data_IF_835958816783
#
_entry.id   IF_835958816783
#
_cell.length_a   1.000
_cell.length_b   1.000
_cell.length_c   1.000
_cell.angle_alpha   90.00
_cell.angle_beta   90.00
_cell.angle_gamma   90.00
#
_symmetry.space_group_name_H-M   'P 1'
#
loop_
_entity.id
_entity.type
_entity.pdbx_description
1 polymer ?
#
# COMPACT_ATOMS: atom_id res chain seq x y z
N UNK A 1 76.42 -4.08 -13.15
CA UNK A 1 76.16 -5.74 -13.65
C UNK A 1 75.09 -6.26 -13.70
N UNK A 2 73.84 -7.17 -13.89
CA UNK A 2 72.43 -7.47 -14.35
C UNK A 2 72.18 -8.74 -14.14
N UNK A 3 73.38 -9.57 -13.82
CA UNK A 3 73.93 -11.01 -13.75
C UNK A 3 74.57 -11.79 -12.95
N UNK A 4 74.26 -12.55 -11.94
CA UNK A 4 75.02 -13.50 -11.20
C UNK A 4 76.02 -13.88 -12.38
N UNK A 5 77.62 -14.22 -11.80
CA UNK A 5 78.63 -14.18 -12.88
C UNK A 5 79.62 -13.94 -12.33
N UNK A 6 81.11 -14.29 -12.71
CA UNK A 6 82.68 -13.68 -12.82
C UNK A 6 82.65 -13.07 -13.87
N UNK A 7 82.88 -11.62 -13.26
CA UNK A 7 83.34 -10.00 -13.98
C UNK A 7 84.76 -10.44 -14.02
N UNK A 8 85.45 -10.19 -15.06
CA UNK A 8 87.05 -9.83 -15.37
C UNK A 8 87.30 -8.90 -15.53
N UNK A 9 87.69 -7.66 -14.97
CA UNK A 9 87.89 -6.37 -14.95
C UNK A 9 89.44 -6.32 -15.52
N UNK A 10 89.65 -6.07 -16.67
CA UNK A 10 91.28 -5.32 -17.42
C UNK A 10 90.93 -3.97 -17.44
N UNK A 11 92.63 -3.68 -16.56
CA UNK A 11 93.18 -2.49 -16.89
C UNK A 11 94.41 -2.51 -17.88
N UNK A 12 94.12 -1.94 -18.83
CA UNK A 12 95.56 -1.93 -20.03
C UNK A 12 96.16 -0.28 -19.89
N UNK A 13 97.30 -0.12 -19.80
CA UNK A 13 98.05 1.09 -19.25
C UNK A 13 98.69 1.58 -21.08
N UNK A 14 99.27 2.72 -21.45
CA UNK A 14 99.47 3.10 -22.68
C UNK A 14 100.40 2.21 -23.28
N UNK A 15 101.16 1.61 -22.47
CA UNK A 15 101.78 0.57 -23.22
C UNK A 15 101.89 -0.70 -23.65
N UNK A 16 100.12 -0.43 -24.02
CA UNK A 16 99.75 -2.19 -24.21
C UNK A 16 99.55 -3.19 -22.95
N UNK A 17 100.25 -2.74 -22.23
CA UNK A 17 100.12 -3.86 -20.79
C UNK A 17 99.16 -4.09 -20.19
N UNK A 18 98.33 -5.27 -19.97
CA UNK A 18 97.21 -5.62 -19.29
C UNK A 18 97.50 -6.53 -17.74
N UNK A 19 96.60 -6.10 -16.71
CA UNK A 19 95.97 -6.75 -15.78
C UNK A 19 94.99 -6.90 -15.49
N UNK A 20 94.41 -7.84 -15.16
CA UNK A 20 93.06 -8.60 -14.74
C UNK A 20 93.07 -8.78 -13.31
N UNK A 21 91.50 -8.73 -13.09
CA UNK A 21 90.99 -8.92 -11.54
C UNK A 21 89.63 -9.72 -11.92
N UNK A 22 89.12 -11.15 -11.09
CA UNK A 22 88.01 -11.48 -11.39
C UNK A 22 86.94 -11.14 -10.03
N UNK A 23 85.29 -10.57 -10.51
CA UNK A 23 84.98 -10.42 -9.09
C UNK A 23 84.36 -11.27 -9.39
N UNK A 24 83.49 -12.01 -8.68
CA UNK A 24 82.31 -12.93 -8.56
C UNK A 24 81.15 -12.06 -7.95
N UNK A 25 79.97 -11.82 -8.72
CA UNK A 25 79.02 -11.14 -8.49
C UNK A 25 77.74 -12.75 -8.13
N UNK A 26 77.10 -12.67 -7.20
CA UNK A 26 76.17 -13.52 -6.52
C UNK A 26 75.06 -12.91 -5.72
N UNK A 27 73.72 -14.17 -6.05
CA UNK A 27 72.48 -13.33 -5.41
C UNK A 27 71.57 -11.54 -6.00
N UNK A 28 71.87 -11.72 -7.32
CA UNK A 28 70.69 -10.76 -8.31
C UNK A 28 69.81 -11.63 -8.39
N UNK A 29 68.59 -10.95 -7.75
CA UNK A 29 67.41 -11.77 -7.43
C UNK A 29 66.60 -10.89 -8.53
N UNK A 30 66.24 -11.88 -9.82
CA UNK A 30 65.63 -11.25 -10.58
C UNK A 30 63.95 -12.11 -10.99
N UNK A 31 63.21 -13.25 -9.61
CA UNK A 31 62.52 -13.50 -9.63
C UNK A 31 61.31 -13.31 -8.73
N UNK A 32 60.05 -12.77 -9.81
CA UNK A 32 58.85 -12.22 -9.20
C UNK A 32 58.38 -12.67 -7.57
N UNK A 33 57.73 -12.64 -6.92
CA UNK A 33 57.35 -13.23 -5.69
C UNK A 33 56.26 -14.10 -5.90
N UNK A 34 55.87 -15.21 -5.08
CA UNK A 34 54.62 -16.14 -5.51
C UNK A 34 53.51 -15.87 -4.72
N UNK A 35 52.73 -15.30 -5.51
CA UNK A 35 51.26 -15.00 -4.80
C UNK A 35 49.92 -16.05 -4.73
N UNK A 36 49.07 -16.23 -3.87
CA UNK A 36 48.36 -16.73 -3.69
C UNK A 36 47.22 -16.72 -4.20
N UNK A 37 45.83 -17.52 -4.19
CA UNK A 37 44.72 -16.32 -4.69
C UNK A 37 44.13 -15.33 -3.26
N UNK A 38 43.87 -14.55 -3.23
CA UNK A 38 43.58 -13.65 -2.22
C UNK A 38 41.38 -14.29 -1.72
N UNK A 39 41.74 -13.96 -0.50
CA UNK A 39 40.06 -14.12 -0.12
C UNK A 39 39.54 -13.26 0.81
N UNK A 40 38.48 -13.39 0.68
CA UNK A 40 37.33 -11.79 1.27
C UNK A 40 36.50 -12.74 2.25
N UNK A 41 36.65 -12.25 3.56
CA UNK A 41 35.80 -12.20 4.39
C UNK A 41 34.93 -11.44 5.02
N UNK A 42 33.68 -11.67 5.45
CA UNK A 42 32.92 -9.89 5.65
C UNK A 42 32.66 -9.85 7.06
N UNK A 43 32.18 -8.87 7.90
CA UNK A 43 31.88 -8.44 9.22
C UNK A 43 30.62 -9.10 9.66
N UNK A 44 30.05 -9.76 10.54
CA UNK A 44 29.00 -10.28 10.74
C UNK A 44 27.45 -9.03 10.05
N UNK A 45 28.14 -7.56 10.37
CA UNK A 45 27.15 -6.58 10.28
C UNK A 45 26.78 -6.88 8.43
N UNK A 46 27.92 -6.94 7.70
CA UNK A 46 27.94 -6.41 6.15
C UNK A 46 28.77 -5.48 6.01
N UNK A 47 29.57 -4.61 6.66
CA UNK A 47 29.76 -3.55 6.81
C UNK A 47 30.99 -2.85 6.46
N UNK A 48 32.00 -3.89 6.53
CA UNK A 48 33.60 -4.17 6.34
C UNK A 48 33.53 -5.26 5.44
N UNK A 49 34.79 -5.67 5.21
CA UNK A 49 35.43 -6.86 4.45
C UNK A 49 36.91 -6.87 4.38
N UNK A 50 37.85 -8.22 5.10
CA UNK A 50 39.32 -8.09 5.17
C UNK A 50 39.37 -8.59 3.98
N UNK A 51 40.27 -8.66 3.09
CA UNK A 51 41.27 -9.14 2.70
C UNK A 51 42.37 -9.42 2.33
N UNK A 52 42.58 -11.10 2.70
CA UNK A 52 43.49 -11.77 2.83
C UNK A 52 44.15 -12.06 1.90
N UNK A 53 45.93 -11.81 1.96
CA UNK A 53 46.85 -12.60 0.98
C UNK A 53 48.03 -13.32 1.27
N UNK A 54 48.49 -14.40 0.80
CA UNK A 54 49.60 -15.01 1.04
C UNK A 54 50.36 -14.44 -0.02
N UNK A 55 51.67 -14.47 0.12
CA UNK A 55 52.39 -14.21 -0.68
C UNK A 55 54.10 -14.68 -0.22
N UNK A 56 54.78 -15.10 -1.22
CA UNK A 56 56.39 -15.52 -0.79
C UNK A 56 57.71 -15.12 -1.61
N UNK A 57 58.41 -14.89 -1.20
CA UNK A 57 59.65 -14.47 -2.04
C UNK A 57 60.62 -15.77 -2.56
N UNK A 58 60.21 -16.97 -1.74
CA UNK A 58 61.01 -17.94 -2.11
C UNK A 58 62.40 -17.65 -1.31
N UNK A 59 63.44 -18.38 -1.89
CA UNK A 59 64.61 -17.80 -1.76
C UNK A 59 65.21 -16.09 -2.56
N UNK A 60 64.08 -15.74 -2.90
CA UNK A 60 64.37 -14.50 -3.22
C UNK A 60 65.11 -12.90 -2.16
N UNK A 61 65.01 -12.26 -2.92
CA UNK A 61 65.20 -11.18 -1.93
C UNK A 61 64.10 -10.79 -0.29
N UNK A 62 63.18 -11.53 -0.83
CA UNK A 62 62.02 -11.24 0.30
C UNK A 62 61.09 -10.02 -0.30
N UNK A 63 60.09 -9.88 0.32
CA UNK A 63 58.61 -9.22 0.08
C UNK A 63 59.09 -7.85 0.93
N UNK A 64 59.06 -6.75 -0.36
CA UNK A 64 59.53 -5.32 0.29
C UNK A 64 58.22 -4.59 0.77
N UNK A 65 57.05 -4.56 -0.13
CA UNK A 65 56.10 -4.08 -0.14
C UNK A 65 54.54 -4.98 -0.91
N UNK A 66 53.60 -4.75 -0.18
CA UNK A 66 52.18 -5.26 -0.86
C UNK A 66 51.03 -4.00 -0.42
N UNK A 67 50.53 -3.82 -1.68
CA UNK A 67 49.83 -2.91 -1.94
C UNK A 67 48.07 -3.77 -2.88
N UNK A 68 46.95 -3.12 -2.54
CA UNK A 68 45.58 -3.53 -2.66
C UNK A 68 45.36 -2.16 -3.22
N UNK A 69 45.25 -2.09 -4.32
CA UNK A 69 44.04 -0.41 -4.99
C UNK A 69 45.11 0.63 -4.61
N UNK A 70 46.52 0.34 -4.19
CA UNK A 70 47.39 1.76 -3.71
C UNK A 70 47.74 1.69 -2.21
N UNK A 71 47.14 1.03 -1.31
CA UNK A 71 46.80 0.87 -0.41
C UNK A 71 47.84 -0.29 0.58
N UNK A 72 48.58 0.32 0.89
CA UNK A 72 49.46 -0.85 2.01
C UNK A 72 48.75 -1.80 2.55
N UNK A 73 49.32 -3.17 2.19
CA UNK A 73 48.68 -4.11 3.12
C UNK A 73 49.46 -4.38 4.70
N UNK A 74 48.49 -4.78 5.48
CA UNK A 74 49.30 -5.08 7.09
C UNK A 74 49.75 -6.42 7.32
N UNK A 75 51.27 -6.85 7.78
CA UNK A 75 51.49 -8.11 7.37
C UNK A 75 50.62 -8.67 9.07
N UNK A 76 50.41 -9.87 9.20
CA UNK A 76 49.59 -10.19 10.54
C UNK A 76 49.86 -11.73 10.51
N UNK A 77 50.77 -12.56 11.51
CA UNK A 77 50.67 -13.95 11.24
C UNK A 77 50.84 -14.55 9.41
N UNK A 78 51.93 -14.05 8.92
CA UNK A 78 52.25 -14.68 7.42
C UNK A 78 51.40 -14.10 6.13
N UNK A 79 50.28 -13.33 6.65
CA UNK A 79 49.30 -13.41 5.97
C UNK A 79 49.70 -11.89 5.70
N UNK A 80 49.05 -10.91 4.41
CA UNK A 80 48.98 -9.81 4.39
C UNK A 80 47.53 -9.30 4.20
N UNK A 81 46.93 -8.31 5.16
CA UNK A 81 45.47 -7.70 5.48
C UNK A 81 45.16 -6.48 4.89
N UNK A 82 44.42 -6.33 4.18
CA UNK A 82 43.66 -5.06 3.84
C UNK A 82 42.10 -4.88 4.76
N UNK A 83 41.56 -4.03 5.84
CA UNK A 83 39.94 -4.08 5.85
C UNK A 83 39.77 -2.92 4.81
N UNK A 84 38.58 -3.32 4.27
CA UNK A 84 37.94 -2.32 3.43
C UNK A 84 36.39 -2.04 3.85
N UNK A 85 35.92 -0.79 3.27
CA UNK A 85 34.34 -0.58 3.38
C UNK A 85 33.44 -0.21 2.36
N UNK A 86 34.89 -0.50 1.17
CA UNK A 86 33.61 0.07 0.18
C UNK A 86 34.06 -2.06 -1.16
N UNK A 87 32.29 -2.17 -1.70
CA UNK A 87 32.85 -3.05 -2.86
C UNK A 87 33.34 -2.51 -4.03
N UNK A 88 33.78 -3.30 -4.51
CA UNK A 88 34.93 -3.16 -6.03
C UNK A 88 35.95 -4.23 -6.32
N UNK A 89 36.43 -4.16 -7.02
CA UNK A 89 37.87 -4.90 -7.27
C UNK A 89 39.14 -3.86 -6.89
N UNK A 90 40.09 -4.91 -6.69
CA UNK A 90 41.47 -4.41 -5.81
C UNK A 90 42.64 -5.46 -6.35
N UNK A 91 43.23 -4.33 -6.84
CA UNK A 91 44.19 -4.97 -7.81
C UNK A 91 45.45 -5.18 -6.80
N UNK A 92 45.88 -6.07 -6.66
CA UNK A 92 46.81 -6.65 -5.77
C UNK A 92 48.17 -6.29 -6.09
N UNK A 93 49.51 -5.19 -5.85
CA UNK A 93 50.61 -5.51 -6.50
C UNK A 93 51.66 -5.72 -4.75
N UNK A 94 52.59 -6.68 -5.10
CA UNK A 94 53.32 -7.40 -4.49
C UNK A 94 54.65 -7.36 -5.09
N UNK A 95 55.45 -6.69 -4.35
CA UNK A 95 56.80 -6.15 -4.85
C UNK A 95 57.66 -6.77 -3.81
N UNK A 96 59.23 -7.42 -3.90
CA UNK A 96 60.15 -8.18 -3.71
C UNK A 96 61.10 -6.41 -3.12
N UNK A 97 62.52 -6.71 -2.21
CA UNK A 97 63.46 -5.65 -2.60
C UNK A 97 63.88 -5.78 -3.66
N UNK A 98 64.64 -6.99 -4.25
CA UNK A 98 65.47 -5.90 -5.69
C UNK A 98 64.29 -5.32 -6.92
N UNK A 99 62.85 -5.39 -6.12
CA UNK A 99 62.06 -4.52 -7.41
C UNK A 99 61.01 -5.39 -8.47
N UNK A 100 61.43 -6.50 -8.52
CA UNK A 100 60.26 -7.64 -8.56
C UNK A 100 59.13 -7.41 -8.34
N UNK A 101 57.73 -8.00 -9.39
CA UNK A 101 56.24 -7.46 -8.92
C UNK A 101 55.92 -8.91 -9.72
N UNK A 102 54.40 -9.29 -8.67
CA UNK A 102 53.36 -10.33 -9.18
C UNK A 102 52.49 -9.55 -8.72
N UNK A 103 51.26 -9.72 -9.49
CA UNK A 103 49.75 -9.14 -9.50
C UNK A 103 49.03 -9.97 -8.95
N UNK A 104 48.19 -10.11 -8.61
CA UNK A 104 46.46 -10.64 -8.25
C UNK A 104 45.68 -9.50 -7.98
N UNK A 105 44.35 -10.11 -8.26
CA UNK A 105 43.03 -9.31 -7.93
C UNK A 105 42.23 -10.16 -7.52
N UNK A 106 40.96 -9.18 -6.55
CA UNK A 106 40.09 -9.66 -6.02
C UNK A 106 39.07 -8.37 -5.49
N UNK A 107 37.78 -9.77 -5.90
CA UNK A 107 36.63 -8.50 -6.27
C UNK A 107 35.54 -8.68 -4.68
N UNK A 108 35.70 -7.52 -3.92
CA UNK A 108 34.30 -7.39 -2.67
C UNK A 108 33.08 -7.00 -3.41
N UNK A 109 31.92 -7.90 -2.94
CA UNK A 109 30.80 -7.69 -3.28
C UNK A 109 29.86 -7.49 -2.04
N UNK A 110 29.85 -7.66 -1.48
CA UNK A 110 29.29 -8.48 0.10
C UNK A 110 29.29 -7.36 1.15
N UNK A 111 29.73 -5.87 0.76
CA UNK A 111 29.15 -4.96 1.56
C UNK A 111 28.03 -4.56 1.44
N UNK A 112 26.65 -4.61 2.54
CA UNK A 112 25.54 -4.14 2.30
C UNK A 112 25.83 -2.63 2.34
N UNK A 113 25.12 -2.28 1.44
CA UNK A 113 24.93 -0.34 1.16
C UNK A 113 23.46 -0.33 0.71
N UNK A 114 22.15 -1.31 0.90
CA UNK A 114 21.10 -1.48 0.12
C UNK A 114 20.04 -0.94 1.51
N UNK A 115 19.30 0.38 1.15
CA UNK A 115 17.99 0.37 2.04
C UNK A 115 17.03 -1.21 2.32
N UNK A 116 16.47 -1.25 3.52
CA UNK A 116 15.26 -2.69 3.48
C UNK A 116 13.99 -1.98 2.87
N UNK A 117 13.09 -2.87 2.24
CA UNK A 117 11.87 -2.40 1.42
C UNK A 117 10.75 -2.54 2.09
N UNK A 118 10.25 -1.52 2.34
CA UNK A 118 8.77 -1.43 2.61
C UNK A 118 7.75 -1.56 2.25
N UNK A 119 6.49 -2.78 2.22
CA UNK A 119 5.28 -2.34 1.39
C UNK A 119 4.16 -3.28 2.17
N UNK A 120 3.54 -2.02 2.45
CA UNK A 120 1.66 -2.15 2.90
C UNK A 120 1.58 -2.84 2.05
N UNK A 121 0.76 -4.20 2.77
CA UNK A 121 -0.18 -5.22 2.28
C UNK A 121 -1.30 -4.87 2.45
N UNK A 122 -1.94 -4.41 3.56
CA UNK A 122 -3.22 -3.91 3.43
C UNK A 122 -3.93 -2.73 2.79
N UNK A 123 -5.64 -3.02 2.76
CA UNK A 123 -6.39 -1.94 2.62
C UNK A 123 -6.82 -1.11 3.42
N UNK A 124 -6.92 -0.01 3.56
CA UNK A 124 -7.16 1.19 4.35
C UNK A 124 -8.68 1.79 3.70
N UNK A 125 -9.25 1.49 3.15
CA UNK A 125 -10.01 2.76 1.97
C UNK A 125 -11.23 2.16 2.57
N UNK A 126 -11.79 1.20 3.71
CA UNK A 126 -13.27 1.27 3.70
C UNK A 126 -13.17 2.16 5.39
N UNK A 127 -14.29 2.39 5.44
CA UNK A 127 -14.91 2.89 7.01
C UNK A 127 -14.79 1.63 8.17
N UNK A 128 -13.95 2.18 9.09
CA UNK A 128 -13.76 1.12 10.44
C UNK A 128 -13.59 2.05 12.13
N UNK A 129 -14.11 1.18 12.79
CA UNK A 129 -13.82 1.62 14.17
C UNK A 129 -11.80 1.61 14.66
N UNK A 130 -11.28 0.93 13.70
CA UNK A 130 -9.84 0.59 13.73
C UNK A 130 -9.31 0.07 12.58
N UNK A 131 -8.47 0.00 12.06
CA UNK A 131 -7.09 -0.22 10.69
C UNK A 131 -6.59 -1.67 11.68
N UNK A 132 -6.72 -2.43 11.09
CA UNK A 132 -5.55 -3.46 11.13
C UNK A 132 -4.28 -3.38 9.95
N UNK A 133 -3.52 -2.59 10.22
CA UNK A 133 -2.58 -2.49 9.01
C UNK A 133 -1.30 -3.93 8.70
N UNK A 134 -1.14 -4.16 7.74
CA UNK A 134 -0.10 -4.82 7.94
C UNK A 134 0.55 -3.95 6.63
N UNK A 135 2.21 -4.79 6.58
CA UNK A 135 3.22 -4.70 5.90
C UNK A 135 4.51 -5.50 6.12
N UNK A 136 5.02 -5.67 4.77
CA UNK A 136 5.82 -6.27 4.98
C UNK A 136 7.30 -5.89 4.96
N UNK A 137 8.71 -6.20 5.18
CA UNK A 137 9.90 -5.51 5.43
C UNK A 137 11.01 -6.73 4.88
N UNK A 138 12.00 -6.12 3.99
CA UNK A 138 12.61 -7.23 3.65
C UNK A 138 13.81 -6.17 3.05
N UNK A 139 14.58 -7.14 3.34
CA UNK A 139 16.65 -7.03 2.71
C UNK A 139 17.38 -7.79 2.29
N UNK A 140 17.75 -7.52 1.38
CA UNK A 140 18.92 -8.66 0.44
C UNK A 140 20.20 -8.64 1.04
N UNK A 141 21.06 -7.76 1.93
CA UNK A 141 21.63 -7.56 2.13
C UNK A 141 22.08 -8.27 3.62
N UNK A 142 22.17 -7.42 4.63
CA UNK A 142 22.60 -7.59 5.79
C UNK A 142 21.37 -8.35 7.10
N UNK A 143 20.30 -7.80 6.59
CA UNK A 143 19.26 -8.51 6.82
C UNK A 143 18.31 -7.39 8.13
N UNK A 144 17.08 -7.45 8.43
CA UNK A 144 16.54 -6.37 9.29
C UNK A 144 17.32 -6.33 10.45
N UNK A 145 17.59 -5.36 11.05
CA UNK A 145 18.13 -5.18 12.43
C UNK A 145 16.92 -4.77 13.05
N UNK A 146 15.94 -3.90 12.73
CA UNK A 146 15.23 -3.38 13.52
C UNK A 146 13.49 -2.39 12.86
N UNK A 147 12.89 -2.60 13.60
CA UNK A 147 11.30 -2.00 12.88
C UNK A 147 10.69 -1.36 14.05
N UNK A 148 10.16 -0.40 13.33
CA UNK A 148 9.49 0.70 14.25
C UNK A 148 8.41 1.35 13.66
N UNK A 149 7.41 1.35 14.44
CA UNK A 149 6.14 2.39 13.81
C UNK A 149 5.89 3.50 14.48
N UNK A 150 5.81 4.61 14.48
CA UNK A 150 5.73 6.13 14.86
C UNK A 150 4.08 6.92 14.72
N UNK A 151 3.26 7.71 15.31
CA UNK A 151 2.46 8.15 14.80
C UNK A 151 2.59 9.79 15.85
N UNK A 152 2.51 10.63 15.34
CA UNK A 152 3.14 12.28 16.11
C UNK A 152 4.21 11.84 16.96
N UNK A 153 5.54 11.69 16.82
CA UNK A 153 6.71 11.14 17.84
C UNK A 153 6.32 10.19 18.49
N UNK A 154 5.47 9.70 18.62
CA UNK A 154 5.07 8.41 19.62
C UNK A 154 4.96 7.06 18.98
N UNK A 155 5.40 6.22 19.86
CA UNK A 155 6.15 4.80 19.24
C UNK A 155 4.84 4.16 19.51
N UNK A 156 4.40 3.31 18.29
CA UNK A 156 3.31 2.75 18.34
C UNK A 156 3.32 0.95 18.36
N UNK A 157 2.64 0.72 19.37
CA UNK A 157 3.42 -1.19 19.24
C UNK A 157 2.68 -2.03 17.68
N UNK A 158 3.60 -2.52 17.44
CA UNK A 158 3.53 -3.34 16.21
C UNK A 158 3.80 -4.79 16.81
N UNK A 159 3.21 -6.04 16.16
CA UNK A 159 3.56 -7.43 16.20
C UNK A 159 4.33 -7.79 14.94
N UNK A 160 5.51 -9.02 15.22
CA UNK A 160 5.84 -9.73 14.11
C UNK A 160 5.43 -11.15 14.11
N UNK A 161 4.99 -11.25 12.60
CA UNK A 161 4.91 -12.77 12.43
C UNK A 161 5.15 -13.36 10.74
N UNK A 162 3.72 -13.36 10.00
CA UNK A 162 3.90 -13.34 8.84
C UNK A 162 3.69 -12.10 8.00
N UNK A 163 4.43 -11.79 8.55
CA UNK A 163 5.11 -10.15 8.33
C UNK A 163 5.00 -8.86 9.40
N UNK A 164 4.70 -8.15 9.09
CA UNK A 164 4.46 -7.13 10.72
C UNK A 164 3.35 -6.38 10.46
N UNK A 165 2.44 -6.05 11.69
CA UNK A 165 1.09 -5.37 11.87
C UNK A 165 1.33 -4.62 13.27
N UNK A 166 -0.13 -3.42 12.68
CA UNK A 166 -0.12 -2.42 14.18
C UNK A 166 -1.62 -2.40 13.64
N UNK A 167 -2.64 -1.69 14.97
CA UNK A 167 -3.88 -1.17 14.61
C UNK A 167 -3.46 0.57 15.13
N UNK A 168 -4.26 1.18 13.93
CA UNK A 168 -5.01 2.25 13.75
C UNK A 168 -5.72 2.63 14.12
N UNK A 169 -5.99 3.50 15.51
CA UNK A 169 -7.52 3.51 15.96
C UNK A 169 -8.08 5.13 16.01
N UNK A 170 -6.91 6.08 15.17
CA UNK A 170 -7.19 7.22 15.21
C UNK A 170 -6.84 7.34 13.66
N UNK A 171 -7.45 8.36 12.72
CA UNK A 171 -6.91 9.14 11.71
C UNK A 171 -5.50 9.53 11.96
N UNK A 172 -5.04 10.00 10.62
CA UNK A 172 -3.48 10.56 10.51
C UNK A 172 -2.35 9.69 9.67
N UNK A 173 -1.27 9.88 9.33
CA UNK A 173 0.17 9.67 9.42
C UNK A 173 0.42 8.76 10.06
N UNK A 174 0.83 7.83 9.78
CA UNK A 174 1.69 6.37 10.07
C UNK A 174 3.22 6.32 9.66
N UNK A 175 3.96 6.28 10.77
CA UNK A 175 5.74 6.22 9.80
C UNK A 175 6.41 5.06 10.43
N UNK A 176 6.54 3.76 9.22
CA UNK A 176 6.98 3.25 9.71
C UNK A 176 8.67 3.47 9.43
N UNK A 177 9.12 2.79 10.28
CA UNK A 177 10.96 2.84 9.60
C UNK A 177 11.33 1.47 10.10
N UNK A 178 12.39 1.26 8.54
CA UNK A 178 13.34 -0.03 8.77
C UNK A 178 14.81 0.52 9.12
N UNK A 179 15.35 -0.70 9.78
CA UNK A 179 17.10 -0.63 9.77
C UNK A 179 17.27 -2.05 9.35
N UNK A 180 18.39 -1.72 8.85
CA UNK A 180 19.21 -3.21 8.65
C UNK A 180 20.28 -3.59 9.96
N UNK A 181 21.31 -4.47 9.60
CA UNK A 181 22.07 -4.78 10.51
C UNK A 181 23.60 -3.79 10.37
N UNK A 182 23.50 -3.72 8.60
CA UNK A 182 24.56 -2.53 8.35
C UNK A 182 24.63 -1.77 8.68
N UNK A 183 23.16 -0.89 9.14
CA UNK A 183 22.88 0.58 9.65
C UNK A 183 22.09 1.55 8.27
N UNK A 184 22.00 1.15 7.42
CA UNK A 184 20.59 1.92 5.90
C UNK A 184 19.43 1.59 6.63
N UNK A 185 18.65 2.21 6.51
CA UNK A 185 17.01 2.78 7.08
C UNK A 185 16.51 3.51 5.60
N UNK A 186 15.35 2.37 5.94
CA UNK A 186 13.98 2.94 4.85
C UNK A 186 12.90 3.38 5.59
N UNK A 187 11.93 4.48 5.15
CA UNK A 187 10.88 4.88 5.76
C UNK A 187 9.38 4.80 4.93
N UNK A 188 8.64 4.76 5.66
CA UNK A 188 7.17 4.30 4.67
C UNK A 188 6.07 5.39 5.70
N UNK A 189 5.32 5.86 5.09
CA UNK A 189 4.40 6.61 5.80
C UNK A 189 2.66 6.41 5.32
N UNK A 190 2.30 5.22 6.15
CA UNK A 190 0.43 5.00 5.99
C UNK A 190 -0.32 6.00 6.06
N UNK A 191 -1.23 6.84 5.30
CA UNK A 191 -2.45 7.77 5.46
C UNK A 191 -3.54 6.67 5.73
N UNK A 192 -3.47 6.91 7.15
CA UNK A 192 -5.42 6.63 7.58
C UNK A 192 -6.17 7.42 7.76
N UNK A 193 -7.39 7.82 6.55
CA UNK A 193 -8.39 8.64 6.98
C UNK A 193 -10.04 8.55 7.14
N UNK A 194 -10.10 6.97 7.50
CA UNK A 194 -11.16 6.02 7.23
C UNK A 194 -12.08 5.54 8.26
N UNK A 195 -11.08 5.84 9.76
CA UNK A 195 -11.29 5.44 10.99
C UNK A 195 -12.13 6.35 11.64
N UNK A 196 -13.44 5.82 12.06
CA UNK A 196 -14.71 6.64 12.87
C UNK A 196 -15.34 5.54 13.74
N UNK A 197 -14.95 6.07 15.15
CA UNK A 197 -15.66 5.78 16.27
C UNK A 197 -16.66 6.38 16.90
N UNK A 198 -17.17 7.60 16.16
CA UNK A 198 -18.18 8.04 16.67
C UNK A 198 -19.78 7.70 16.17
N UNK A 199 -20.71 7.75 17.28
CA UNK A 199 -21.63 6.79 16.70
C UNK A 199 -22.84 8.02 16.64
N UNK A 200 -23.46 7.67 15.45
CA UNK A 200 -24.57 8.83 14.84
C UNK A 200 -25.25 9.68 16.00
N UNK A 201 -25.46 10.70 16.26
CA UNK A 201 -26.48 11.61 17.01
C UNK A 201 -27.73 11.76 16.44
N UNK A 202 -27.90 11.07 15.10
CA UNK A 202 -28.75 11.40 14.44
C UNK A 202 -29.93 10.27 14.76
N UNK A 203 -30.83 11.18 14.54
CA UNK A 203 -32.39 9.93 14.74
C UNK A 203 -33.28 9.95 14.19
N UNK A 204 -33.41 8.67 12.97
CA UNK A 204 -34.38 8.59 11.86
C UNK A 204 -35.89 9.17 12.34
N UNK A 205 -36.75 9.19 11.52
CA UNK A 205 -38.18 9.87 12.21
C UNK A 205 -38.90 8.94 10.28
N UNK A 206 -39.77 8.78 10.98
CA UNK A 206 -41.24 7.62 10.62
C UNK A 206 -42.10 8.81 10.25
N UNK A 207 -42.11 9.11 9.14
CA UNK A 207 -43.37 9.58 7.93
C UNK A 207 -44.25 8.84 7.60
N UNK A 208 -45.77 9.80 7.48
CA UNK A 208 -47.10 9.00 6.95
C UNK A 208 -47.31 10.38 5.75
N UNK A 209 -46.99 10.17 4.55
CA UNK A 209 -46.35 11.35 3.61
C UNK A 209 -46.03 12.00 4.42
N UNK A 210 -46.28 13.65 4.12
CA UNK A 210 -45.73 14.42 4.40
C UNK A 210 -45.63 14.75 6.33
N UNK A 211 -45.98 14.11 6.99
CA UNK A 211 -46.55 14.08 8.61
C UNK A 211 -45.31 13.14 9.48
N UNK A 212 -44.64 13.94 10.44
CA UNK A 212 -43.90 13.01 11.14
C UNK A 212 -44.70 12.08 11.84
N UNK A 213 -44.26 11.31 12.52
CA UNK A 213 -44.91 10.50 13.48
C UNK A 213 -44.09 10.62 15.32
N UNK A 214 -44.87 10.48 15.56
CA UNK A 214 -44.51 11.32 17.43
C UNK A 214 -43.56 9.58 17.49
N UNK A 215 -42.61 9.08 18.34
CA UNK A 215 -42.04 8.38 18.81
C UNK A 215 -43.02 7.92 19.96
N UNK A 216 -42.76 6.37 20.55
CA UNK A 216 -43.86 5.53 21.54
C UNK A 216 -43.36 6.46 22.67
N UNK A 217 -44.17 6.77 23.38
CA UNK A 217 -43.77 7.75 24.73
C UNK A 217 -44.65 6.37 25.71
N UNK A 218 -44.35 5.19 25.58
CA UNK A 218 -45.14 4.12 26.19
C UNK A 218 -46.44 3.94 26.90
N UNK A 219 -47.00 5.20 26.09
CA UNK A 219 -48.40 4.79 26.62
C UNK A 219 -49.20 4.76 25.31
N UNK A 220 -49.51 4.94 24.44
CA UNK A 220 -50.75 4.95 23.37
C UNK A 220 -50.09 4.62 21.96
N UNK A 221 -50.89 3.87 21.39
CA UNK A 221 -50.18 3.58 19.76
C UNK A 221 -50.70 4.37 19.33
N UNK A 222 -49.58 5.01 18.29
CA UNK A 222 -50.13 6.58 17.11
C UNK A 222 -51.30 5.73 15.98
N UNK A 223 -52.79 6.03 15.60
CA UNK A 223 -53.39 5.42 15.05
C UNK A 223 -53.63 6.32 13.73
N UNK A 224 -53.28 5.35 12.74
CA UNK A 224 -53.28 6.26 11.47
C UNK A 224 -54.63 5.42 10.29
N UNK A 225 -55.43 5.73 10.27
CA UNK A 225 -57.03 5.39 9.60
C UNK A 225 -56.21 6.22 8.19
N UNK A 226 -56.27 4.56 7.30
CA UNK A 226 -56.48 4.75 5.63
C UNK A 226 -56.85 3.91 5.03
N UNK A 227 -57.41 3.66 4.31
CA UNK A 227 -58.33 2.85 2.91
C UNK A 227 -57.18 2.07 1.88
N UNK A 228 -55.91 2.50 2.02
CA UNK A 228 -55.14 1.42 1.13
C UNK A 228 -53.65 1.72 2.25
N UNK A 229 -52.83 0.18 1.97
CA UNK A 229 -51.69 0.12 2.45
C UNK A 229 -50.94 0.90 1.99
N UNK A 230 -50.64 2.10 2.81
CA UNK A 230 -49.63 3.04 2.51
C UNK A 230 -48.58 3.33 3.24
N UNK A 231 -47.28 2.97 2.04
CA UNK A 231 -45.78 2.63 2.60
C UNK A 231 -45.63 4.05 3.46
N UNK A 232 -45.35 3.69 4.67
CA UNK A 232 -44.63 4.73 5.60
C UNK A 232 -43.17 5.48 4.82
N UNK A 233 -42.52 6.53 5.14
CA UNK A 233 -40.85 7.24 4.41
C UNK A 233 -40.32 7.53 6.00
N UNK A 234 -39.09 6.62 6.20
CA UNK A 234 -38.24 6.61 6.74
C UNK A 234 -37.41 7.95 6.32
N UNK A 235 -37.20 9.02 7.09
CA UNK A 235 -36.08 10.22 6.65
C UNK A 235 -35.06 10.53 7.71
N UNK A 236 -33.94 10.95 7.03
CA UNK A 236 -32.82 11.16 8.08
C UNK A 236 -32.89 13.31 8.29
N UNK A 237 -33.11 13.65 9.11
CA UNK A 237 -33.23 15.11 9.22
C UNK A 237 -31.61 15.22 8.62
N UNK A 238 -31.91 16.71 7.73
CA UNK A 238 -30.68 17.28 7.14
C UNK A 238 -29.20 17.55 7.97
N UNK A 239 -29.46 18.04 9.26
CA UNK A 239 -28.38 18.69 10.24
C UNK A 239 -27.58 17.56 10.69
N UNK A 240 -27.71 15.94 10.12
CA UNK A 240 -26.99 14.78 10.22
C UNK A 240 -25.39 15.09 9.71
N UNK A 241 -24.21 15.02 11.12
CA UNK A 241 -23.02 15.12 10.95
C UNK A 241 -22.64 14.06 10.58
N UNK A 242 -21.88 13.05 10.18
CA UNK A 242 -21.42 11.70 10.95
C UNK A 242 -19.79 11.82 9.74
N UNK A 243 -18.74 11.28 10.54
CA UNK A 243 -17.22 11.47 9.89
C UNK A 243 -17.74 10.44 8.75
N UNK A 244 -18.16 8.95 9.00
CA UNK A 244 -18.16 8.41 7.84
C UNK A 244 -20.24 8.16 7.38
N UNK A 245 -20.10 7.42 5.74
CA UNK A 245 -21.39 7.34 4.90
C UNK A 245 -22.77 7.33 6.35
N UNK A 246 -23.65 7.30 6.25
CA UNK A 246 -24.96 6.94 6.70
C UNK A 246 -25.83 6.20 6.08
N UNK A 247 -26.29 5.44 7.03
CA UNK A 247 -27.42 4.40 6.85
C UNK A 247 -28.77 4.34 7.82
N UNK A 248 -29.32 3.76 7.30
CA UNK A 248 -30.93 3.55 8.11
C UNK A 248 -31.43 2.28 8.78
N UNK A 249 -31.31 1.35 10.16
CA UNK A 249 -31.64 -0.03 10.25
C UNK A 249 -33.46 0.81 10.63
N UNK A 250 -34.20 -0.46 10.32
CA UNK A 250 -35.19 -0.79 10.38
C UNK A 250 -35.67 -2.34 10.92
N UNK A 251 -36.13 -2.29 12.52
CA UNK A 251 -36.62 -3.45 13.00
C UNK A 251 -38.13 -3.42 12.90
N UNK A 252 -39.03 -4.49 12.32
CA UNK A 252 -40.37 -4.25 12.92
C UNK A 252 -40.56 -5.88 14.01
N UNK A 253 -41.34 -5.70 14.29
CA UNK A 253 -42.40 -6.92 15.34
C UNK A 253 -42.58 -7.99 14.66
N UNK A 254 -41.97 -8.17 13.23
CA UNK A 254 -41.70 -9.91 12.80
C UNK A 254 -40.47 -9.72 12.74
N UNK A 255 -39.69 -9.16 12.93
CA UNK A 255 -38.35 -9.39 12.61
C UNK A 255 -37.33 -9.63 13.82
N UNK A 256 -36.24 -10.35 14.14
CA UNK A 256 -35.60 -10.59 15.03
C UNK A 256 -34.47 -9.71 14.84
N UNK A 257 -33.78 -9.25 13.67
CA UNK A 257 -32.42 -8.65 13.46
C UNK A 257 -33.01 -7.55 12.89
N UNK A 258 -32.13 -6.22 12.99
CA UNK A 258 -32.06 -5.20 11.77
C UNK A 258 -32.24 -4.82 10.10
N UNK A 259 -32.81 -4.63 9.32
CA UNK A 259 -32.23 -4.47 7.99
C UNK A 259 -32.22 -3.25 7.95
N UNK A 260 -31.00 -2.85 6.77
CA UNK A 260 -30.90 -2.06 6.40
C UNK A 260 -31.99 -1.24 5.56
N UNK A 261 -32.41 -0.41 5.37
CA UNK A 261 -33.38 0.24 4.19
C UNK A 261 -32.12 1.04 3.20
N UNK A 262 -32.25 0.50 1.72
CA UNK A 262 -31.81 0.96 0.57
C UNK A 262 -32.24 2.40 0.44
N UNK A 263 -31.53 3.55 0.09
CA UNK A 263 -31.29 5.39 0.17
C UNK A 263 -31.91 5.12 -1.25
N UNK A 264 -32.16 4.55 -1.93
CA UNK A 264 -33.27 4.85 -3.24
C UNK A 264 -34.65 4.11 -2.39
N UNK A 265 -34.85 3.07 -1.41
CA UNK A 265 -35.90 2.80 -0.94
C UNK A 265 -36.27 2.79 0.31
N UNK A 266 -36.11 3.98 1.39
CA UNK A 266 -36.95 4.37 2.50
C UNK A 266 -37.90 4.52 2.96
N UNK A 267 -38.72 2.85 2.55
CA UNK A 267 -39.87 2.86 3.05
C UNK A 267 -40.36 1.42 3.45
N UNK A 268 -41.36 1.58 4.43
CA UNK A 268 -41.41 0.59 5.56
C UNK A 268 -43.29 0.18 4.81
N UNK A 269 -43.71 -1.15 4.31
CA UNK A 269 -44.79 -1.18 4.31
C UNK A 269 -45.47 -1.98 5.59
N UNK A 270 -46.57 -1.28 6.26
CA UNK A 270 -47.32 -2.13 7.37
C UNK A 270 -47.95 -2.55 6.50
N UNK A 271 -49.35 -4.01 7.31
CA UNK A 271 -50.23 -4.60 7.05
C UNK A 271 -51.33 -3.80 8.07
N UNK A 272 -52.74 -4.03 8.37
CA UNK A 272 -53.56 -4.02 9.08
C UNK A 272 -53.14 -4.68 10.14
N UNK A 273 -53.29 -3.68 11.45
CA UNK A 273 -52.63 -3.85 12.46
C UNK A 273 -51.89 -3.24 13.61
N UNK A 274 -51.60 -4.46 14.78
CA UNK A 274 -50.59 -3.12 15.31
C UNK A 274 -49.29 -3.75 15.57
N UNK A 275 -48.64 -2.62 15.10
CA UNK A 275 -47.19 -3.28 15.14
C UNK A 275 -46.34 -2.18 15.91
N UNK A 276 -44.85 -2.30 16.23
CA UNK A 276 -43.86 -2.33 16.52
C UNK A 276 -42.66 -1.92 15.37
N UNK A 277 -42.20 -0.71 15.42
CA UNK A 277 -41.11 -0.18 14.45
C UNK A 277 -39.92 0.25 15.08
N UNK A 278 -39.04 -0.08 15.16
CA UNK A 278 -37.23 0.42 16.06
C UNK A 278 -36.32 0.71 14.44
N UNK A 279 -36.52 1.83 14.92
CA UNK A 279 -35.23 2.85 13.67
C UNK A 279 -34.21 2.89 14.75
N UNK A 280 -32.96 2.85 13.78
CA UNK A 280 -31.92 3.72 13.89
C UNK A 280 -30.89 4.21 13.30
N UNK A 281 -30.01 4.93 13.17
CA UNK A 281 -28.83 5.11 12.33
C UNK A 281 -27.45 4.19 12.51
N UNK A 282 -26.50 3.83 11.74
CA UNK A 282 -25.61 3.19 11.22
C UNK A 282 -24.77 4.13 10.65
N UNK A 283 -23.63 4.51 10.47
CA UNK A 283 -22.46 4.91 10.09
C UNK A 283 -22.00 3.19 9.24
N UNK A 284 -20.83 4.29 8.36
CA UNK A 284 -20.10 3.27 7.70
C UNK A 284 -18.53 2.41 7.99
N UNK A 285 -18.66 3.03 9.52
CA UNK A 285 -17.88 2.68 10.35
C UNK A 285 -18.62 1.17 11.54
N UNK A 286 -19.47 1.07 11.04
CA UNK A 286 -20.76 0.19 12.09
C UNK A 286 -20.94 0.57 13.27
N UNK A 287 -20.69 2.15 13.60
CA UNK A 287 -21.01 2.53 15.38
C UNK A 287 -22.54 3.00 14.81
N UNK A 288 -23.35 2.98 15.68
CA UNK A 288 -25.02 2.36 15.60
C UNK A 288 -25.46 3.49 16.91
N UNK A 289 -26.23 4.69 16.16
CA UNK A 289 -26.78 5.54 16.97
C UNK A 289 -28.35 5.26 17.80
N UNK A 290 -28.70 6.18 18.65
CA UNK A 290 -29.37 5.77 19.29
C UNK A 290 -31.12 5.23 18.67
N UNK A 291 -31.40 4.35 19.22
CA UNK A 291 -33.09 3.30 18.60
C UNK A 291 -33.99 4.67 19.06
N UNK A 292 -35.01 4.46 18.29
CA UNK A 292 -36.49 5.01 18.54
C UNK A 292 -37.49 3.99 18.13
N UNK A 293 -38.00 3.78 18.70
CA UNK A 293 -39.32 3.09 18.69
C UNK A 293 -40.66 3.80 18.14
N UNK A 294 -41.76 3.35 17.94
CA UNK A 294 -42.74 3.52 16.87
C UNK A 294 -43.87 2.74 17.31
N UNK A 295 -44.69 2.76 18.24
CA UNK A 295 -45.97 1.73 18.11
C UNK A 295 -47.27 2.18 16.90
N UNK A 296 -47.71 1.91 16.34
CA UNK A 296 -48.36 2.54 15.12
C UNK A 296 -49.65 1.43 14.94
N UNK A 297 -50.76 1.60 15.00
CA UNK A 297 -52.19 0.86 14.78
C UNK A 297 -52.28 1.10 13.12
N UNK A 298 -52.51 0.47 12.43
CA UNK A 298 -52.92 0.87 10.70
C UNK A 298 -54.63 -0.24 11.10
N UNK A 299 -55.51 0.76 10.25
CA UNK A 299 -56.59 0.71 10.15
C UNK A 299 -57.19 0.37 9.02
N UNK A 300 -57.09 -0.16 8.12
CA UNK A 300 -57.69 -0.35 6.89
C UNK A 300 -58.81 -0.42 6.79
N UNK A 301 -60.29 0.15 7.62
CA UNK A 301 -61.48 -0.28 7.28
C UNK A 301 -61.96 1.21 6.84
N UNK A 302 -62.47 1.23 5.43
CA UNK A 302 -62.66 2.62 4.60
C UNK A 302 -64.22 3.14 5.48
N UNK A 303 -64.23 3.90 5.69
CA UNK A 303 -64.75 5.01 6.22
C UNK A 303 -66.29 4.46 5.36
N UNK A 304 -67.25 4.08 6.12
CA UNK A 304 -68.55 3.93 5.38
C UNK A 304 -69.28 4.83 5.68
N UNK A 305 -69.17 5.78 4.71
CA UNK A 305 -70.55 6.90 4.55
C UNK A 305 -71.51 7.03 5.26
N UNK A 306 -71.60 7.15 6.39
CA UNK A 306 -72.92 7.33 7.12
C UNK A 306 -74.40 8.32 5.75
N UNK A 307 -74.95 7.13 5.84
CA UNK A 307 -76.09 8.08 4.67
C UNK A 307 -76.76 8.37 6.12
N UNK A 308 -77.79 10.12 5.44
CA UNK A 308 -78.34 10.75 5.59
C UNK A 308 -79.46 10.17 6.56
N UNK A 309 -79.85 10.27 7.75
CA UNK A 309 -80.95 9.79 8.26
C UNK A 309 -81.89 11.25 7.34
N UNK A 310 -83.29 10.74 6.89
CA UNK A 310 -84.28 10.83 7.00
C UNK A 310 -85.05 11.84 6.44
N UNK A 311 -85.48 11.89 5.36
CA UNK A 311 -86.68 12.60 5.01
C UNK A 311 -87.37 12.32 4.14
N UNK A 312 -89.23 12.47 5.11
CA UNK A 312 -90.27 11.37 5.14
C UNK A 312 -91.05 11.99 3.63
N UNK A 313 -91.72 10.95 3.09
CA UNK A 313 -92.52 11.22 1.89
C UNK A 313 -94.07 12.00 1.91
N UNK A 314 -94.52 12.60 1.17
CA UNK A 314 -95.47 12.41 0.39
C UNK A 314 -95.79 11.79 -0.77
N UNK A 315 -96.92 11.39 -0.58
CA UNK A 315 -97.96 10.55 -1.90
C UNK A 315 -98.44 11.75 -2.84
N UNK A 316 -98.03 10.36 -4.30
CA UNK A 316 -99.11 11.08 -5.26
C UNK A 316 -98.55 10.66 -6.89
N UNK A 317 -99.15 9.89 -6.97
CA UNK A 317 -99.77 9.65 -8.31
C UNK A 317 -98.75 9.36 -9.61
N UNK A 318 -99.08 8.05 -9.99
CA UNK A 318 -99.19 7.32 -11.43
C UNK A 318 -98.76 8.20 -13.03
N UNK A 319 -98.71 7.28 -13.33
CA UNK A 319 -98.70 6.53 -14.85
C UNK A 319 -97.95 6.33 -15.69
N UNK A 320 -97.50 5.60 -16.21
CA UNK A 320 -97.35 4.99 -18.38
C UNK A 320 -96.08 5.24 -18.79
N UNK A 321 -95.32 4.15 -18.71
CA UNK A 321 -94.87 3.66 -20.13
C UNK A 321 -94.53 4.12 -21.22
N UNK A 322 -93.38 3.60 -21.59
CA UNK A 322 -93.29 3.01 -22.92
C UNK A 322 -91.54 3.00 -23.11
N UNK A 323 -91.12 1.46 -23.40
CA UNK A 323 -90.26 0.77 -24.25
C UNK A 323 -90.29 1.21 -25.78
N UNK A 324 -89.41 0.92 -26.11
CA UNK A 324 -88.08 0.90 -26.42
C UNK A 324 -87.47 1.33 -27.83
N UNK A 325 -85.85 1.66 -28.00
CA UNK A 325 -85.28 0.94 -29.28
C UNK A 325 -83.88 1.27 -29.24
N UNK A 326 -83.27 0.05 -29.61
CA UNK A 326 -81.87 -0.25 -30.44
C UNK A 326 -81.34 0.88 -30.91
N UNK A 327 -80.11 0.85 -31.54
CA UNK A 327 -79.30 0.96 -32.02
C UNK A 327 -77.74 1.21 -32.05
N UNK A 328 -76.91 -0.30 -31.85
CA UNK A 328 -75.63 -0.84 -32.66
C UNK A 328 -74.47 0.47 -32.54
N UNK A 329 -73.48 -0.34 -32.05
CA UNK A 329 -72.10 -0.33 -32.59
C UNK A 329 -71.31 0.84 -33.60
N UNK A 330 -70.42 1.38 -32.89
CA UNK A 330 -69.30 0.35 -33.63
C UNK A 330 -67.72 0.71 -33.16
N UNK A 331 -67.20 0.05 -33.41
CA UNK A 331 -65.33 -0.27 -33.17
C UNK A 331 -64.95 0.99 -34.34
N UNK A 332 -63.72 1.40 -33.57
CA UNK A 332 -62.73 1.74 -34.52
C UNK A 332 -61.32 1.89 -33.57
N UNK A 333 -60.53 1.06 -34.64
CA UNK A 333 -58.93 0.70 -33.70
C UNK A 333 -58.09 1.80 -34.39
N UNK A 334 -57.67 2.47 -33.66
CA UNK A 334 -56.10 2.50 -34.06
C UNK A 334 -54.41 2.12 -33.37
N UNK A 335 -53.86 1.33 -33.67
CA UNK A 335 -52.40 1.10 -33.51
C UNK A 335 -51.38 2.30 -33.40
N UNK A 336 -50.44 2.44 -33.08
CA UNK A 336 -49.51 3.20 -33.37
C UNK A 336 -48.40 2.52 -32.35
N UNK A 337 -47.44 1.94 -33.27
CA UNK A 337 -46.12 1.25 -33.14
C UNK A 337 -45.05 2.52 -32.95
N UNK A 338 -44.16 2.40 -31.87
CA UNK A 338 -42.85 3.07 -31.85
C UNK A 338 -41.84 2.27 -31.73
N UNK A 339 -40.65 2.18 -32.12
CA UNK A 339 -39.63 1.37 -32.32
C UNK A 339 -38.86 1.24 -31.13
N UNK A 340 -37.86 -0.01 -31.22
CA UNK A 340 -37.10 -0.40 -30.22
C UNK A 340 -35.52 0.44 -31.15
N UNK A 341 -34.47 0.77 -30.87
CA UNK A 341 -33.31 0.93 -31.44
C UNK A 341 -32.69 0.58 -30.14
N UNK A 342 -31.91 -0.45 -30.91
CA UNK A 342 -30.86 -1.76 -30.36
C UNK A 342 -30.02 -0.64 -30.81
N UNK A 343 -28.92 -0.17 -30.09
CA UNK A 343 -27.07 0.03 -30.37
C UNK A 343 -26.12 -1.41 -30.03
N UNK A 344 -25.88 -1.61 -30.89
CA UNK A 344 -24.76 -2.86 -30.78
C UNK A 344 -23.61 -2.38 -30.36
N UNK A 345 -23.12 -3.04 -28.79
CA UNK A 345 -21.63 -3.24 -28.68
C UNK A 345 -20.87 -3.83 -30.07
N UNK A 346 -19.75 -3.14 -30.09
CA UNK A 346 -18.40 -3.49 -30.67
C UNK A 346 -17.40 -2.89 -30.20
N UNK A 347 -16.48 -4.11 -29.35
CA UNK A 347 -15.18 -4.55 -29.06
C UNK A 347 -14.45 -4.41 -30.50
N UNK A 348 -13.23 -3.75 -30.71
CA UNK A 348 -12.19 -4.68 -31.03
C UNK A 348 -10.44 -4.62 -30.37
N UNK A 349 -9.91 -6.00 -30.25
CA UNK A 349 -8.81 -6.28 -29.86
C UNK A 349 -8.08 -5.96 -31.07
N UNK A 350 -6.52 -5.95 -30.88
CA UNK A 350 -5.11 -5.79 -31.50
C UNK A 350 -4.60 -4.83 -32.49
N UNK A 351 -3.67 -4.38 -31.94
CA UNK A 351 -2.61 -4.54 -32.98
C UNK A 351 -1.50 -3.19 -32.42
N UNK A 352 -0.40 -4.00 -31.83
CA UNK A 352 0.98 -3.29 -31.93
C UNK A 352 1.46 -3.35 -33.58
N UNK A 353 2.19 -2.81 -34.31
CA UNK A 353 3.99 -2.45 -34.00
C UNK A 353 4.63 -1.27 -34.55
N UNK A 354 5.45 -1.05 -33.60
CA UNK A 354 7.15 -0.43 -34.35
C UNK A 354 7.13 1.13 -35.30
N UNK A 355 7.73 1.61 -35.04
CA UNK A 355 8.88 2.49 -35.22
C UNK A 355 9.13 3.91 -35.64
N UNK A 356 10.24 4.63 -35.37
CA UNK A 356 11.38 5.42 -36.22
C UNK A 356 11.08 6.66 -35.80
N UNK A 357 12.32 7.46 -35.22
CA UNK A 357 13.51 7.57 -35.86
C UNK A 357 12.91 9.53 -35.44
N UNK A 358 13.93 9.71 -34.73
CA UNK A 358 14.79 10.89 -35.44
C UNK A 358 14.59 12.23 -35.40
N UNK A 359 15.57 13.01 -34.46
CA UNK A 359 16.40 14.45 -35.03
C UNK A 359 15.77 15.46 -33.95
N UNK A 360 16.61 16.14 -33.03
CA UNK A 360 17.27 16.65 -33.43
C UNK A 360 17.60 18.11 -32.60
N UNK A 361 18.64 18.47 -32.16
CA UNK A 361 19.54 19.94 -32.16
C UNK A 361 18.62 20.52 -31.00
N UNK A 362 20.39 20.64 -29.86
CA UNK A 362 20.94 21.71 -29.55
C UNK A 362 20.74 23.11 -28.37
N UNK A 363 21.45 22.35 -27.46
CA UNK A 363 22.68 24.02 -27.38
C UNK A 363 22.30 24.63 -26.22
N UNK A 364 22.74 24.61 -25.03
CA UNK A 364 22.49 25.87 -24.08
C UNK A 364 23.25 25.75 -22.78
N UNK A 365 24.81 25.97 -22.63
CA UNK A 365 25.83 25.83 -21.26
C UNK A 365 25.49 27.31 -20.64
N UNK A 366 25.42 27.36 -20.52
CA UNK A 366 26.60 28.39 -19.54
C UNK A 366 26.84 27.79 -17.78
N UNK A 367 28.24 27.95 -17.91
CA UNK A 367 29.24 27.99 -16.48
C UNK A 367 29.34 28.96 -15.21
N UNK A 368 30.24 28.89 -14.73
CA UNK A 368 29.56 29.74 -13.44
C UNK A 368 30.31 31.02 -12.65
N UNK A 369 29.32 30.97 -11.25
CA UNK A 369 30.16 31.97 -10.87
C UNK A 369 30.44 31.79 -9.59
N UNK A 370 31.31 31.87 -9.10
CA UNK A 370 32.13 31.99 -7.57
C UNK A 370 31.38 33.34 -6.57
N UNK A 371 31.33 32.51 -5.59
CA UNK A 371 32.49 33.48 -4.13
C UNK A 371 31.42 32.29 -2.95
#
# INVERSE_FOLDING_TARGET
VTEDGSYTITATNKAGKSAYTTIVVSGIDRTPPVVEQPTVSYNENMTSAQIVLKANDGNGSGIAKVTASGVEMSLSEGNYILNVTQNGEYAIVVTDKAGNQAQAQVTVNGIDKTNPDIRQTSDNTSWKQKHEVTFAVTDEGSGISSVQVTKDGKTITHSEGNGYRFTAEENGSYLITATDKAGNSATKTVEIKTVDQTAPTVVPQLKNGDKAINPYNGKDASIYQGGKVTGYTVSVPQEATAASPLSVQVKTDKQTEFKTLSKDNMKIILTEGTHAVTLRAIDGAGNVGKEVQYKIKVDLQTTQTQKPAGETKPDGAESQQSQPADVKAQQETASTKQQVKKVRQSNPSDANPSNAAQQGIQSGDPQPKES
#
